data_IF_936645884986
#
_entry.id   IF_936645884986
#
_cell.length_a   1.000
_cell.length_b   1.000
_cell.length_c   1.000
_cell.angle_alpha   90.00
_cell.angle_beta   90.00
_cell.angle_gamma   90.00
#
_symmetry.space_group_name_H-M   'P 1'
#
loop_
_entity.id
_entity.type
_entity.pdbx_description
1 polymer ?
#
# COMPACT_ATOMS: atom_id res chain seq x y z
N UNK A 1 18.25 -1.12 -1.41
CA UNK A 1 17.16 -1.96 -1.27
C UNK A 1 15.81 -0.98 -1.60
N UNK A 2 15.07 -1.22 -1.96
CA UNK A 2 13.77 -0.41 -1.80
C UNK A 2 13.30 -1.01 -0.24
N UNK A 3 12.74 -0.41 0.17
CA UNK A 3 11.95 -0.31 1.46
C UNK A 3 9.86 -0.15 0.82
N UNK A 4 9.23 -1.19 1.34
CA UNK A 4 8.05 -1.31 0.96
C UNK A 4 7.13 -1.45 2.56
N UNK A 5 6.29 -0.50 2.62
CA UNK A 5 5.19 -0.76 3.49
C UNK A 5 3.74 -1.62 2.85
N UNK A 6 3.50 -2.66 3.68
CA UNK A 6 2.68 -3.45 3.05
C UNK A 6 1.66 -3.00 4.35
N UNK A 7 0.79 -2.91 4.10
CA UNK A 7 -0.65 -2.77 4.90
C UNK A 7 -2.25 -3.44 4.68
N UNK A 8 -2.22 -4.13 5.44
CA UNK A 8 -3.62 -5.51 5.38
C UNK A 8 -3.97 -5.76 6.87
N UNK A 9 -5.08 -6.35 6.86
CA UNK A 9 -5.91 -6.27 8.36
C UNK A 9 -5.94 -7.68 8.16
N UNK A 10 -5.72 -8.82 7.01
CA UNK A 10 -5.64 -10.14 6.91
C UNK A 10 -4.27 -10.83 7.15
N UNK A 11 -4.04 -11.20 8.40
CA UNK A 11 -2.91 -11.99 8.34
C UNK A 11 -2.26 -13.01 7.80
N UNK A 12 -3.17 -13.75 6.51
CA UNK A 12 -2.75 -14.59 5.44
C UNK A 12 -2.39 -13.83 4.35
N UNK A 13 -3.27 -12.81 3.86
CA UNK A 13 -2.86 -11.94 3.19
C UNK A 13 -1.53 -10.79 3.40
N UNK A 14 -1.52 -10.28 4.30
CA UNK A 14 0.13 -9.58 4.35
C UNK A 14 1.18 -10.32 4.65
N UNK A 15 1.13 -11.59 5.33
CA UNK A 15 2.61 -12.66 4.64
C UNK A 15 2.86 -13.01 3.53
N UNK A 16 1.11 -13.31 3.02
CA UNK A 16 1.56 -13.68 1.39
C UNK A 16 2.45 -12.42 0.35
N UNK A 17 1.33 -11.16 0.86
CA UNK A 17 2.54 -10.24 0.35
C UNK A 17 3.90 -9.66 0.90
N UNK A 18 4.11 -9.38 1.82
CA UNK A 18 5.40 -9.61 2.61
C UNK A 18 6.23 -10.63 1.68
N UNK A 19 5.88 -11.96 1.82
CA UNK A 19 6.42 -12.83 1.00
C UNK A 19 7.17 -12.75 -0.46
N UNK A 20 6.10 -12.69 -0.79
CA UNK A 20 6.11 -12.10 -2.33
C UNK A 20 7.17 -10.52 -2.72
N UNK A 21 7.18 -9.39 -1.65
CA UNK A 21 8.07 -8.90 -2.28
C UNK A 21 9.29 -9.01 -1.63
N UNK A 22 9.65 -10.05 -0.33
CA UNK A 22 10.89 -9.81 0.08
C UNK A 22 11.72 -11.07 -1.09
N UNK A 23 11.23 -12.25 -1.32
CA UNK A 23 11.39 -12.46 -2.41
C UNK A 23 11.72 -12.50 -3.61
N UNK A 24 11.17 -10.98 -4.23
CA UNK A 24 11.45 -10.31 -5.03
C UNK A 24 13.04 -9.00 -4.56
N UNK A 25 13.51 -8.91 -3.87
CA UNK A 25 14.24 -8.30 -3.22
C UNK A 25 14.18 -7.48 -2.80
N UNK A 26 12.97 -6.95 -1.95
CA UNK A 26 12.31 -5.76 -1.47
C UNK A 26 12.42 -6.19 -0.06
N UNK A 27 12.84 -4.87 1.12
CA UNK A 27 12.69 -4.79 2.51
C UNK A 27 11.20 -4.76 2.52
N UNK A 28 10.79 -5.36 3.67
CA UNK A 28 9.10 -4.94 3.51
C UNK A 28 8.74 -5.02 5.14
N UNK A 29 8.17 -3.71 5.53
CA UNK A 29 7.49 -3.28 6.86
C UNK A 29 6.16 -3.62 6.46
N UNK A 30 5.87 -4.57 7.66
CA UNK A 30 4.61 -4.53 7.74
C UNK A 30 3.52 -4.07 8.69
N UNK A 31 2.34 -3.87 8.47
CA UNK A 31 1.23 -3.20 9.08
C UNK A 31 -0.09 -3.68 9.16
N UNK A 32 -1.07 -3.64 10.33
CA UNK A 32 -2.14 -4.52 10.59
C UNK A 32 -3.30 -3.90 10.26
N UNK A 33 -3.17 -2.79 10.01
CA UNK A 33 -4.14 -1.49 9.80
C UNK A 33 -3.32 -0.31 9.25
N UNK A 34 -4.46 0.69 9.11
CA UNK A 34 -3.97 2.42 8.54
C UNK A 34 -3.32 3.17 9.40
N UNK A 35 -3.71 2.47 11.06
CA UNK A 35 -3.20 3.52 12.17
C UNK A 35 -2.04 2.93 12.45
N UNK A 36 -1.83 1.42 12.52
CA UNK A 36 -0.63 1.12 12.57
C UNK A 36 0.72 1.36 11.35
N UNK A 37 0.00 1.41 10.07
CA UNK A 37 0.33 1.97 9.34
C UNK A 37 1.58 3.53 9.11
N UNK A 38 0.35 4.54 9.80
CA UNK A 38 0.45 5.94 9.84
C UNK A 38 1.48 6.00 10.84
N UNK A 39 1.43 5.19 12.17
CA UNK A 39 2.75 5.32 13.41
C UNK A 39 3.98 4.46 12.71
N UNK A 40 4.27 3.48 11.87
CA UNK A 40 5.28 2.95 11.49
C UNK A 40 5.78 3.78 10.36
N UNK A 41 5.00 4.66 9.70
CA UNK A 41 5.43 5.83 8.43
C UNK A 41 5.93 6.93 9.25
N UNK A 42 5.80 7.20 10.39
CA UNK A 42 6.54 8.52 11.61
C UNK A 42 7.65 8.08 11.45
N UNK A 43 8.73 9.23 11.26
CA UNK A 43 9.86 9.35 11.04
C UNK A 43 10.93 8.43 9.99
N UNK A 44 10.14 7.45 9.23
CA UNK A 44 10.40 6.63 8.24
C UNK A 44 9.95 6.97 6.73
N UNK A 45 10.85 6.32 5.84
CA UNK A 45 10.71 7.24 4.56
C UNK A 45 10.61 5.32 3.83
N UNK A 46 9.44 5.54 3.05
CA UNK A 46 9.36 4.32 1.89
C UNK A 46 9.33 4.43 0.61
N UNK A 47 9.71 3.63 -0.32
CA UNK A 47 9.65 3.80 -1.43
C UNK A 47 8.53 3.65 -2.15
N UNK A 48 7.43 2.67 -1.72
CA UNK A 48 6.03 2.55 -1.99
C UNK A 48 5.84 2.04 -0.59
N UNK A 49 4.08 2.31 -0.34
CA UNK A 49 3.10 2.27 -0.01
C UNK A 49 2.15 1.04 -0.49
N UNK A 50 1.80 0.18 0.01
CA UNK A 50 0.75 -1.06 -0.67
C UNK A 50 -0.30 -1.30 0.55
N UNK A 51 -1.17 -1.28 0.61
CA UNK A 51 -2.92 -0.35 1.57
C UNK A 51 -3.84 -1.20 1.09
N UNK A 52 -4.59 -2.26 1.70
CA UNK A 52 -5.87 -2.51 1.64
C UNK A 52 -6.58 -1.42 1.89
N UNK A 53 -7.91 -1.26 1.27
CA UNK A 53 -9.27 -0.05 1.49
C UNK A 53 -9.96 -0.64 2.72
N UNK A 54 -9.88 -2.09 3.28
CA UNK A 54 -11.21 -1.85 3.86
C UNK A 54 -10.76 -2.62 5.16
N UNK A 55 -9.62 -1.68 6.35
CA UNK A 55 -9.30 -2.11 7.36
C UNK A 55 -9.91 -1.28 8.74
N UNK A 56 -9.60 -1.96 9.67
CA UNK A 56 -10.54 -1.23 11.04
C UNK A 56 -9.42 -0.36 11.40
N UNK A 57 -10.10 0.31 12.45
CA UNK A 57 -9.31 2.16 12.94
C UNK A 57 -9.19 3.10 11.87
N UNK A 58 -8.28 3.01 10.46
CA UNK A 58 -8.44 3.54 9.65
C UNK A 58 -8.27 2.70 8.40
N UNK A 59 -8.86 3.12 6.83
CA UNK A 59 -9.30 2.42 6.34
C UNK A 59 -8.19 2.85 4.90
N UNK A 60 -7.91 2.47 3.92
CA UNK A 60 -6.64 2.63 3.18
C UNK A 60 -6.95 3.91 2.24
N UNK A 61 -7.71 4.38 2.12
CA UNK A 61 -8.04 6.00 1.43
C UNK A 61 -7.70 6.98 2.45
N UNK A 62 -8.42 7.00 3.71
CA UNK A 62 -7.94 8.05 4.86
C UNK A 62 -6.50 7.92 5.00
N UNK A 63 -5.71 6.40 5.25
CA UNK A 63 -4.10 6.57 5.56
C UNK A 63 -3.63 7.02 3.66
N UNK A 64 -3.97 7.30 3.54
CA UNK A 64 -3.38 7.63 1.82
C UNK A 64 -3.53 9.10 1.71
N UNK A 65 -5.02 9.70 2.56
CA UNK A 65 -4.70 11.12 2.57
C UNK A 65 -4.00 11.52 3.95
N UNK A 66 -4.16 10.96 4.88
CA UNK A 66 -2.99 10.92 5.92
C UNK A 66 -1.61 10.99 5.76
N UNK A 67 -1.19 10.02 4.96
CA UNK A 67 0.55 10.29 4.70
C UNK A 67 0.32 11.53 3.62
N UNK A 68 -0.60 11.80 2.30
CA UNK A 68 -0.08 13.16 1.82
C UNK A 68 0.12 14.42 2.68
N UNK A 69 -0.72 14.35 3.51
CA UNK A 69 -0.15 15.36 4.57
C UNK A 69 1.31 16.05 4.77
N UNK A 70 2.15 14.54 4.35
CA UNK A 70 2.95 14.89 5.51
C UNK A 70 4.71 14.91 3.81
N UNK A 71 5.75 15.93 3.87
CA UNK A 71 6.15 15.83 2.90
C UNK A 71 6.88 14.52 2.50
N UNK A 72 7.33 13.79 3.23
CA UNK A 72 8.26 12.08 3.30
C UNK A 72 7.29 11.88 2.54
N UNK A 73 6.11 11.50 2.24
CA UNK A 73 5.17 10.86 1.82
C UNK A 73 4.69 11.32 0.54
N UNK A 74 5.18 12.90 0.31
CA UNK A 74 4.83 13.48 -1.27
C UNK A 74 4.54 13.23 -2.85
N UNK A 75 5.45 12.59 -2.73
CA UNK A 75 6.06 11.76 -4.27
C UNK A 75 5.98 10.67 -4.10
N UNK A 76 5.98 9.49 -2.68
CA UNK A 76 6.01 8.40 -2.17
C UNK A 76 4.74 7.29 -2.93
N UNK A 77 5.06 6.33 -4.10
CA UNK A 77 3.71 6.07 -5.04
C UNK A 77 2.79 5.01 -3.65
N UNK A 78 1.87 5.53 -3.63
CA UNK A 78 1.00 4.39 -3.22
C UNK A 78 -0.07 3.88 -3.79
N UNK A 79 0.28 2.68 -3.72
CA UNK A 79 -0.73 1.57 -4.87
C UNK A 79 -1.77 0.67 -3.25
N UNK A 80 -3.10 1.20 -4.24
CA UNK A 80 -4.61 0.06 -3.37
C UNK A 80 -4.63 -0.92 -3.52
N UNK A 81 -4.13 -2.01 -2.88
CA UNK A 81 -4.87 -3.77 -2.90
C UNK A 81 -6.07 -4.01 -2.43
N UNK A 82 -7.38 -3.92 -3.18
CA UNK A 82 -8.52 -4.23 -2.29
C UNK A 82 -9.18 -4.84 -3.12
N UNK A 83 -10.31 -5.85 -2.30
CA UNK A 83 -11.35 -6.49 -3.36
C UNK A 83 -11.99 -5.53 -4.05
N UNK A 84 -12.26 -4.29 -3.67
CA UNK A 84 -13.14 -3.45 -4.10
C UNK A 84 -12.53 -3.06 -5.76
N UNK A 85 -14.15 -2.94 -6.69
CA UNK A 85 -13.72 -3.07 -7.95
C UNK A 85 -13.98 -1.76 -8.75
N UNK A 86 -15.32 -1.21 -7.50
CA UNK A 86 -15.80 -0.06 -7.92
C UNK A 86 -15.02 0.98 -8.29
N UNK A 87 -16.02 1.61 -9.63
CA UNK A 87 -15.23 3.36 -10.44
C UNK A 87 -15.39 4.20 -9.35
N UNK A 88 -16.43 4.43 -8.53
CA UNK A 88 -16.40 5.32 -7.34
C UNK A 88 -15.19 5.47 -6.42
N UNK A 89 -14.98 4.08 -6.02
CA UNK A 89 -13.73 3.90 -5.09
C UNK A 89 -12.93 4.21 -5.57
N UNK A 90 -12.45 3.54 -6.99
CA UNK A 90 -11.17 3.79 -7.66
C UNK A 90 -11.21 5.42 -7.53
N UNK A 91 -12.18 6.67 -8.02
CA UNK A 91 -12.10 7.85 -8.02
C UNK A 91 -11.94 8.03 -6.82
N UNK A 92 -12.32 7.48 -5.65
CA UNK A 92 -12.39 8.48 -4.51
C UNK A 92 -10.57 7.95 -3.90
N UNK A 93 -10.05 6.82 -4.26
CA UNK A 93 -8.77 6.60 -4.22
C UNK A 93 -7.59 7.63 -4.72
N UNK A 94 -7.68 8.07 -6.24
CA UNK A 94 -7.03 8.58 -7.00
C UNK A 94 -7.39 10.01 -6.18
N UNK A 95 -8.41 10.45 -6.48
CA UNK A 95 -8.69 12.00 -5.27
C UNK A 95 -7.74 12.00 -3.73
N UNK A 96 -7.56 10.83 -3.26
CA UNK A 96 -7.05 10.85 -2.30
C UNK A 96 -5.33 11.01 -2.43
N UNK A 97 -5.00 10.77 -3.60
CA UNK A 97 -3.78 10.63 -3.83
C UNK A 97 -2.99 9.32 -4.22
N UNK A 98 -3.93 8.10 -4.15
CA UNK A 98 -3.52 7.12 -4.57
C UNK A 98 -2.80 7.10 -6.12
N UNK A 99 -1.86 6.28 -6.28
CA UNK A 99 -1.52 6.28 -7.92
C UNK A 99 -1.64 5.38 -8.39
N UNK A 100 -2.05 4.01 -7.60
CA UNK A 100 -2.50 2.94 -8.59
C UNK A 100 -3.54 1.97 -7.71
N UNK A 101 -4.62 1.49 -8.70
CA UNK A 101 -5.32 0.39 -7.38
C UNK A 101 -5.37 -0.86 -8.49
N UNK A 102 -5.23 -1.91 -7.49
CA UNK A 102 -4.98 -3.56 -7.95
C UNK A 102 -6.31 -4.10 -6.94
N UNK A 103 -7.17 -5.31 -8.15
CA UNK A 103 -7.99 -5.91 -6.84
C UNK A 103 -7.52 -7.10 -6.83
N UNK A 104 -8.29 -7.66 -6.11
CA UNK A 104 -8.18 -8.71 -5.61
C UNK A 104 -9.02 -9.90 -6.12
N UNK A 105 -9.17 -11.17 -6.69
CA UNK A 105 -7.43 -11.79 -6.14
C UNK A 105 -6.35 -11.09 -7.57
N UNK A 106 -5.03 -11.28 -7.01
CA UNK A 106 -4.01 -10.52 -8.16
C UNK A 106 -3.62 -12.01 -8.35
N UNK A 107 -2.26 -11.81 -9.32
CA UNK A 107 -1.46 -12.50 -9.82
C UNK A 107 0.34 -11.81 -8.49
N UNK A 108 0.83 -12.75 -7.95
CA UNK A 108 2.21 -11.93 -7.44
C UNK A 108 3.12 -11.68 -8.23
N UNK A 109 3.28 -11.98 -9.62
CA UNK A 109 3.95 -11.58 -10.85
C UNK A 109 3.97 -10.35 -11.05
N UNK A 110 2.36 -10.16 -11.60
CA UNK A 110 2.12 -9.14 -11.74
C UNK A 110 2.23 -7.92 -10.67
N UNK A 111 2.07 -7.95 -9.44
CA UNK A 111 1.91 -7.21 -8.29
C UNK A 111 3.52 -6.36 -8.31
N UNK A 112 4.61 -7.62 -8.87
CA UNK A 112 6.06 -7.09 -8.74
C UNK A 112 5.93 -5.99 -10.24
N UNK A 113 5.12 -6.58 -11.27
CA UNK A 113 5.82 -5.73 -12.33
C UNK A 113 5.38 -4.29 -11.93
N UNK A 114 3.87 -4.39 -11.32
CA UNK A 114 3.40 -2.97 -11.35
C UNK A 114 4.22 -2.16 -10.37
N UNK A 115 4.73 -3.17 -9.21
CA UNK A 115 5.72 -1.90 -8.37
C UNK A 115 6.89 -1.75 -8.84
N UNK A 116 7.20 -2.39 -9.96
CA UNK A 116 8.71 -2.13 -10.82
C UNK A 116 8.46 -0.78 -11.31
N UNK A 117 7.48 -0.67 -11.74
CA UNK A 117 6.89 0.11 -13.01
C UNK A 117 6.45 1.62 -12.02
N UNK A 118 6.45 1.79 -11.45
CA UNK A 118 5.82 2.76 -9.89
C UNK A 118 7.07 3.04 -9.04
N UNK A 119 8.35 2.04 -8.41
CA UNK A 119 9.36 2.66 -7.54
C UNK A 119 10.58 3.12 -8.90
N UNK A 120 11.32 4.37 -8.55
CA UNK A 120 12.37 4.94 -9.36
C UNK A 120 13.61 4.62 -8.86
#
# INVERSE_FOLDING_TARGET
MHSILAVDDSASMRQMVSFTLKSAGYNVVEAVDGQDAYEKAQGRSFDLVLTDQNMPRMDGISLTKKLRESPQFKTTPILMLTTESSDQMKQAGRAAGATGWLVKPFDPTKLIEVIQKVIR
#
